data_IF_553648401478
#
_entry.id   IF_553648401478
#
_cell.length_a   1.000
_cell.length_b   1.000
_cell.length_c   1.000
_cell.angle_alpha   90.00
_cell.angle_beta   90.00
_cell.angle_gamma   90.00
#
_symmetry.space_group_name_H-M   'P 1'
#
loop_
_entity.id
_entity.type
_entity.pdbx_description
1 polymer ?
#
# COMPACT_ATOMS: atom_id res chain seq x y z
N UNK A 1 -23.58 -40.77 -7.69
CA UNK A 1 -23.68 -39.42 -7.81
C UNK A 1 -22.45 -38.85 -8.65
N UNK A 2 -22.53 -38.05 -9.41
CA UNK A 2 -20.90 -37.60 -9.88
C UNK A 2 -20.57 -36.14 -9.41
N UNK A 3 -19.70 -36.35 -8.74
CA UNK A 3 -19.36 -35.42 -8.68
C UNK A 3 -18.55 -34.37 -9.11
N UNK A 4 -19.16 -33.28 -9.85
CA UNK A 4 -18.60 -32.00 -10.68
C UNK A 4 -17.29 -31.35 -9.92
N UNK A 5 -16.30 -31.76 -10.25
CA UNK A 5 -14.92 -30.83 -9.34
C UNK A 5 -15.32 -29.60 -10.62
N UNK A 6 -15.57 -28.63 -9.68
CA UNK A 6 -15.07 -27.28 -10.12
C UNK A 6 -13.40 -26.78 -10.53
N UNK A 7 -13.01 -26.78 -11.71
CA UNK A 7 -11.64 -26.15 -11.61
C UNK A 7 -11.25 -25.42 -10.77
N UNK A 8 -10.43 -25.22 -10.45
CA UNK A 8 -9.77 -24.04 -9.42
C UNK A 8 -9.23 -23.11 -10.21
N UNK A 9 -10.07 -21.88 -10.89
CA UNK A 9 -8.77 -21.07 -11.28
C UNK A 9 -7.55 -20.90 -11.13
N UNK A 10 -6.82 -20.88 -12.05
CA UNK A 10 -4.98 -20.81 -12.08
C UNK A 10 -4.82 -20.06 -13.13
N UNK A 11 -4.05 -18.30 -12.24
CA UNK A 11 -3.28 -18.00 -13.12
C UNK A 11 -1.63 -17.53 -12.83
N UNK A 12 -0.83 -17.80 -13.77
CA UNK A 12 0.89 -17.41 -13.49
C UNK A 12 0.63 -15.39 -13.67
N UNK A 13 1.22 -15.66 -12.81
CA UNK A 13 1.81 -13.69 -12.57
C UNK A 13 2.93 -13.41 -12.12
N UNK A 14 3.23 -12.64 -12.92
CA UNK A 14 4.48 -12.13 -11.99
C UNK A 14 4.76 -10.94 -11.28
N UNK A 15 5.25 -11.82 -10.05
CA UNK A 15 5.68 -10.26 -8.96
C UNK A 15 6.97 -9.24 -8.84
N UNK A 16 6.55 -8.31 -9.25
CA UNK A 16 7.59 -7.54 -8.50
C UNK A 16 7.92 -6.96 -6.60
N UNK A 17 8.61 -6.72 -5.82
CA UNK A 17 8.66 -6.32 -4.81
C UNK A 17 9.76 -5.00 -4.15
N UNK A 18 9.18 -4.12 -3.67
CA UNK A 18 10.56 -3.36 -3.28
C UNK A 18 9.90 -2.26 -2.15
N UNK A 19 11.05 -2.03 -1.46
CA UNK A 19 10.69 -1.54 0.20
C UNK A 19 11.60 -0.33 0.27
N UNK A 20 11.26 1.17 0.87
CA UNK A 20 11.40 1.80 1.40
C UNK A 20 11.59 2.40 2.50
N UNK A 21 12.46 2.98 3.26
CA UNK A 21 12.46 3.67 4.79
C UNK A 21 11.64 4.84 4.67
N UNK A 22 10.29 4.49 5.39
CA UNK A 22 9.68 6.19 5.68
C UNK A 22 9.32 6.31 7.03
N UNK A 23 10.57 5.99 7.30
CA UNK A 23 10.38 6.57 9.11
C UNK A 23 10.63 7.86 9.55
N UNK A 24 9.64 8.86 9.86
CA UNK A 24 9.42 9.77 10.46
C UNK A 24 10.70 10.18 11.42
N UNK A 25 11.73 11.80 11.06
CA UNK A 25 12.13 11.96 11.80
C UNK A 25 11.58 11.90 13.54
N UNK A 26 13.06 12.42 14.71
CA UNK A 26 12.41 11.83 15.68
C UNK A 26 11.91 13.37 16.12
N UNK A 27 11.47 13.70 17.36
CA UNK A 27 10.56 14.78 17.85
C UNK A 27 9.43 15.08 17.07
N UNK A 28 8.56 14.46 15.85
CA UNK A 28 7.25 14.39 15.45
C UNK A 28 6.53 13.95 16.91
N UNK A 29 5.35 14.56 16.01
CA UNK A 29 4.19 14.40 16.83
C UNK A 29 3.38 13.19 17.36
N UNK A 30 3.15 12.11 18.65
CA UNK A 30 3.41 10.58 18.36
C UNK A 30 1.94 10.59 19.15
N UNK A 31 1.54 10.91 20.05
CA UNK A 31 0.36 10.80 20.49
C UNK A 31 -0.62 10.55 19.92
N UNK A 32 -1.16 9.00 19.90
CA UNK A 32 -2.40 8.44 18.96
C UNK A 32 -3.44 7.75 19.64
N UNK A 33 -3.27 7.88 20.69
CA UNK A 33 -4.21 6.89 21.61
C UNK A 33 -4.05 7.68 23.16
N UNK A 34 -5.10 7.15 23.58
CA UNK A 34 -5.34 7.45 25.19
C UNK A 34 -4.58 6.44 26.45
N UNK A 35 -3.48 5.32 25.78
CA UNK A 35 -2.75 5.29 26.93
C UNK A 35 -1.60 6.03 26.43
N UNK A 36 -1.65 6.44 25.32
CA UNK A 36 0.07 7.13 25.42
C UNK A 36 0.83 8.93 26.70
N UNK A 37 1.61 8.56 26.78
CA UNK A 37 1.76 9.26 27.83
C UNK A 37 3.47 9.87 27.28
N UNK A 38 2.81 10.66 26.42
CA UNK A 38 4.67 11.35 25.40
C UNK A 38 2.99 11.90 24.40
N UNK A 39 4.10 13.33 23.80
CA UNK A 39 3.37 13.82 22.65
C UNK A 39 4.48 13.82 21.83
N UNK A 40 5.79 13.25 22.03
CA UNK A 40 6.89 13.76 21.05
C UNK A 40 7.44 12.21 20.53
N UNK A 41 7.58 11.99 19.52
CA UNK A 41 8.63 10.48 19.18
C UNK A 41 10.17 10.94 20.02
N UNK A 42 10.94 10.08 20.82
CA UNK A 42 11.99 10.13 21.23
C UNK A 42 12.75 9.40 20.52
N UNK A 43 12.78 8.56 19.91
CA UNK A 43 13.55 7.79 18.98
C UNK A 43 13.17 6.44 18.41
N UNK A 44 13.65 6.08 17.24
CA UNK A 44 13.53 4.72 16.55
C UNK A 44 13.56 3.50 17.05
N UNK A 45 12.47 2.79 17.22
CA UNK A 45 13.05 1.48 17.81
C UNK A 45 13.13 0.76 16.61
N UNK A 46 12.53 0.82 15.35
CA UNK A 46 12.82 0.02 13.78
C UNK A 46 11.94 0.74 13.05
N UNK A 47 12.52 0.82 11.54
CA UNK A 47 12.40 1.34 10.45
C UNK A 47 11.06 1.69 10.61
N UNK A 48 10.23 2.16 9.92
CA UNK A 48 8.69 2.28 9.22
C UNK A 48 8.78 1.72 7.74
N UNK A 49 7.91 1.02 7.19
CA UNK A 49 8.63 0.76 5.86
C UNK A 49 7.31 1.46 4.88
N UNK A 50 7.69 1.20 3.68
CA UNK A 50 6.90 1.06 2.79
C UNK A 50 6.55 0.10 1.77
N UNK A 51 5.52 -1.17 1.40
CA UNK A 51 6.56 -2.01 0.37
C UNK A 51 5.49 -1.85 -0.51
N UNK A 52 5.99 -1.79 -1.75
CA UNK A 52 5.36 -2.06 -2.90
C UNK A 52 5.57 -3.38 -3.52
N UNK A 53 3.97 -3.92 -3.80
CA UNK A 53 3.87 -5.16 -4.92
C UNK A 53 3.46 -4.65 -6.18
N UNK A 54 4.07 -5.54 -7.16
CA UNK A 54 3.31 -4.71 -8.41
C UNK A 54 3.02 -6.70 -8.98
N UNK A 55 1.60 -6.59 -9.47
CA UNK A 55 1.15 -7.88 -9.67
C UNK A 55 0.94 -7.61 -11.42
N UNK A 56 2.00 -8.35 -12.34
CA UNK A 56 1.61 -8.40 -13.75
C UNK A 56 0.89 -9.99 -14.27
N UNK A 57 -0.40 -9.66 -14.97
CA UNK A 57 -0.27 -11.06 -15.90
C UNK A 57 0.48 -11.65 -16.91
N UNK A 58 0.95 -12.91 -16.76
CA UNK A 58 1.81 -13.17 -17.35
C UNK A 58 1.53 -13.83 -18.81
N UNK A 59 0.10 -13.46 -19.47
CA UNK A 59 -0.27 -13.20 -20.55
C UNK A 59 -0.17 -14.78 -21.17
N UNK A 60 0.24 -16.21 -20.39
CA UNK A 60 0.41 -17.36 -20.20
C UNK A 60 -0.89 -17.75 -21.04
N UNK A 61 -1.75 -17.81 -22.27
CA UNK A 61 -2.88 -18.45 -22.53
C UNK A 61 -2.81 -20.21 -22.49
N UNK A 62 -3.19 -20.52 -21.70
CA UNK A 62 -3.91 -21.93 -22.24
C UNK A 62 -4.63 -22.06 -23.01
N UNK A 63 -4.10 -22.69 -23.86
CA UNK A 63 -4.97 -22.88 -25.35
C UNK A 63 -6.38 -23.07 -25.51
N UNK A 64 -7.27 -22.70 -24.06
CA UNK A 64 -8.65 -22.60 -24.44
C UNK A 64 -9.51 -21.49 -24.84
N UNK A 65 -10.02 -21.57 -25.73
CA UNK A 65 -10.07 -20.36 -26.68
C UNK A 65 -11.31 -19.54 -26.50
N UNK A 66 -12.02 -20.28 -25.55
CA UNK A 66 -13.34 -19.39 -24.59
C UNK A 66 -13.51 -18.12 -23.63
N UNK A 67 -12.53 -17.73 -23.14
CA UNK A 67 -12.25 -16.28 -22.45
C UNK A 67 -12.04 -15.42 -22.80
N UNK A 68 -12.27 -14.45 -22.58
CA UNK A 68 -12.68 -13.03 -23.44
C UNK A 68 -10.82 -12.68 -23.19
N UNK A 69 -10.57 -11.75 -24.54
CA UNK A 69 -8.98 -11.41 -24.58
C UNK A 69 -8.63 -10.57 -23.24
N UNK A 70 -8.58 -11.32 -22.16
CA UNK A 70 -7.91 -10.35 -21.21
C UNK A 70 -6.29 -9.89 -21.74
N UNK A 71 -6.67 -8.23 -21.64
CA UNK A 71 -5.49 -7.64 -22.11
C UNK A 71 -4.57 -7.99 -21.39
N UNK A 72 -3.65 -8.20 -22.48
CA UNK A 72 -1.85 -8.82 -22.14
C UNK A 72 -0.98 -7.61 -21.78
N UNK A 73 -1.09 -7.91 -20.05
CA UNK A 73 -0.12 -7.20 -19.92
C UNK A 73 -1.08 -6.31 -18.14
N UNK A 74 -2.01 -7.05 -17.84
CA UNK A 74 -2.71 -6.16 -16.79
C UNK A 74 -1.92 -5.94 -15.42
N UNK A 75 -1.24 -4.72 -15.21
CA UNK A 75 -0.62 -4.49 -13.68
C UNK A 75 -1.82 -4.24 -12.69
N UNK A 76 -1.35 -4.46 -11.38
CA UNK A 76 -2.04 -3.97 -9.65
C UNK A 76 -0.90 -3.46 -9.46
N UNK A 77 -0.81 -2.23 -8.71
CA UNK A 77 -0.04 -2.01 -7.35
C UNK A 77 -0.87 -1.68 -6.03
N UNK A 78 -0.09 -2.39 -5.16
CA UNK A 78 -0.11 -2.68 -3.81
C UNK A 78 1.03 -1.64 -3.53
N UNK A 79 0.42 -0.38 -2.74
CA UNK A 79 0.95 0.32 -1.49
C UNK A 79 1.11 -0.37 -0.18
N UNK A 80 1.63 -1.01 0.07
CA UNK A 80 1.37 -1.05 2.06
C UNK A 80 2.26 0.11 3.07
N UNK A 81 1.86 0.88 3.55
CA UNK A 81 2.27 1.67 4.28
C UNK A 81 2.38 1.50 6.12
N UNK A 82 3.37 1.76 6.35
CA UNK A 82 3.84 1.34 8.34
C UNK A 82 3.08 2.59 8.59
N UNK A 83 2.01 3.30 8.50
CA UNK A 83 1.45 3.97 8.81
C UNK A 83 -0.40 3.66 9.48
N UNK A 84 -0.71 4.56 10.68
CA UNK A 84 -1.71 4.56 11.10
C UNK A 84 -2.44 4.61 9.75
N UNK A 85 -3.37 6.28 9.39
CA UNK A 85 -3.73 6.29 8.56
C UNK A 85 -3.50 7.48 7.76
N UNK A 86 -3.71 7.59 6.31
CA UNK A 86 -3.20 9.09 5.84
C UNK A 86 -4.93 9.85 5.76
N UNK A 87 -4.97 10.77 5.18
CA UNK A 87 -6.24 11.89 4.93
C UNK A 87 -6.56 11.32 3.44
N UNK A 88 -7.47 11.39 3.08
CA UNK A 88 -8.18 11.22 1.53
C UNK A 88 -7.01 11.95 0.56
N UNK A 89 -6.53 13.70 1.03
CA UNK A 89 -6.16 14.10 0.35
C UNK A 89 -4.41 13.56 -0.14
N UNK A 90 -4.18 13.02 1.21
CA UNK A 90 -2.64 12.54 1.04
C UNK A 90 -2.41 11.15 0.29
N UNK A 91 -3.48 10.44 0.65
CA UNK A 91 -3.56 9.14 0.10
C UNK A 91 -3.95 9.03 -1.74
N UNK A 92 -4.82 10.50 -2.04
CA UNK A 92 -5.16 10.85 -3.43
C UNK A 92 -3.14 11.06 -3.95
N UNK A 93 -3.01 11.92 -3.72
CA UNK A 93 -1.26 12.72 -3.83
C UNK A 93 -0.85 11.15 -4.29
N UNK A 94 -0.34 10.33 -2.96
CA UNK A 94 0.52 9.39 -3.67
C UNK A 94 -0.35 8.72 -5.09
N UNK A 95 -1.21 8.48 -4.77
CA UNK A 95 -2.43 7.63 -5.97
C UNK A 95 -1.90 8.04 -7.55
N UNK A 96 -1.90 9.72 -6.96
CA UNK A 96 -2.07 10.02 -8.55
C UNK A 96 -0.38 10.12 -9.00
N UNK A 97 0.83 10.29 -8.39
CA UNK A 97 1.94 9.73 -8.69
C UNK A 97 2.63 8.41 -9.44
N UNK A 98 1.67 7.14 -9.10
CA UNK A 98 2.04 5.76 -9.30
C UNK A 98 1.56 5.41 -10.40
N UNK A 99 0.49 6.28 -11.13
CA UNK A 99 0.04 5.65 -12.90
C UNK A 99 1.40 6.50 -13.69
N UNK A 100 1.74 7.12 -14.06
CA UNK A 100 3.09 7.57 -14.99
C UNK A 100 4.24 6.57 -14.62
N UNK A 101 4.68 6.46 -13.46
CA UNK A 101 5.73 5.40 -12.93
C UNK A 101 5.87 4.07 -12.85
N UNK A 102 4.30 3.88 -13.03
CA UNK A 102 3.86 2.41 -13.01
C UNK A 102 3.79 1.22 -14.60
N UNK A 103 3.24 2.41 -15.45
CA UNK A 103 2.29 2.14 -16.57
C UNK A 103 1.04 1.47 -16.15
N UNK A 104 0.40 2.09 -15.38
CA UNK A 104 -0.91 1.58 -14.97
C UNK A 104 -1.90 2.46 -15.06
N UNK A 105 -3.34 2.21 -14.72
CA UNK A 105 -4.49 3.56 -14.29
C UNK A 105 -4.59 3.40 -13.01
N UNK A 106 -5.50 4.71 -12.42
CA UNK A 106 -5.49 5.11 -11.30
C UNK A 106 -6.35 3.50 -10.45
N UNK A 107 -7.06 3.18 -10.96
CA UNK A 107 -8.07 1.92 -10.21
C UNK A 107 -7.35 0.72 -10.45
N UNK A 108 -5.93 0.70 -10.66
CA UNK A 108 -5.25 -0.38 -10.98
C UNK A 108 -3.80 0.01 -9.49
N UNK A 109 -4.33 1.16 -8.43
CA UNK A 109 -3.60 1.48 -7.73
C UNK A 109 -4.56 0.87 -6.27
N UNK A 110 -3.86 0.49 -5.07
CA UNK A 110 -4.47 0.31 -4.09
C UNK A 110 -3.23 0.81 -2.88
N UNK A 111 -3.56 1.69 -1.82
CA UNK A 111 -2.89 2.35 -0.93
C UNK A 111 -3.45 1.43 0.11
N UNK A 112 -2.96 0.88 1.42
CA UNK A 112 -3.23 0.29 2.44
C UNK A 112 -1.89 0.45 3.27
N UNK A 113 -2.81 0.18 4.84
CA UNK A 113 -2.05 0.75 6.23
C UNK A 113 -1.89 -0.64 6.94
N UNK A 114 -0.93 -0.61 7.71
CA UNK A 114 -0.31 -1.72 8.60
C UNK A 114 -1.76 -1.38 9.74
N UNK A 115 -1.86 -0.06 10.24
CA UNK A 115 -2.12 0.80 10.98
C UNK A 115 -1.30 0.49 12.35
N UNK A 116 -0.21 0.97 12.36
CA UNK A 116 0.57 0.96 13.01
C UNK A 116 0.43 2.47 13.86
N UNK A 117 0.26 1.99 15.09
CA UNK A 117 0.63 3.27 16.37
C UNK A 117 1.53 3.76 16.45
N UNK A 118 2.72 3.23 15.92
CA UNK A 118 4.14 3.62 16.32
C UNK A 118 4.65 4.75 14.92
N UNK A 119 3.48 4.81 14.13
CA UNK A 119 4.47 6.00 13.33
C UNK A 119 3.86 7.27 13.34
N UNK A 120 4.16 8.31 13.24
CA UNK A 120 3.60 9.53 13.66
C UNK A 120 2.52 10.07 13.18
N UNK A 121 1.98 10.79 13.61
CA UNK A 121 0.69 11.40 13.04
C UNK A 121 0.30 12.79 12.08
N UNK A 122 0.27 12.28 10.83
CA UNK A 122 0.54 12.92 10.07
C UNK A 122 -1.19 13.23 9.39
N UNK A 123 -1.81 13.92 9.82
CA UNK A 123 -2.93 14.62 9.41
C UNK A 123 -2.82 16.36 9.74
N UNK A 124 -2.85 16.71 8.98
CA UNK A 124 -3.02 18.59 9.10
C UNK A 124 -3.48 19.51 10.31
N UNK A 125 -4.40 18.46 11.15
CA UNK A 125 -4.95 19.25 12.17
C UNK A 125 -4.00 18.64 13.40
N UNK A 126 -3.23 18.22 13.26
CA UNK A 126 -1.50 18.01 14.12
C UNK A 126 -0.78 19.23 14.14
N UNK A 127 -0.90 19.45 13.19
CA UNK A 127 0.07 20.68 12.74
C UNK A 127 0.40 21.48 14.26
N UNK A 128 -0.37 22.16 14.73
CA UNK A 128 -0.60 23.06 15.86
C UNK A 128 -0.38 22.38 17.68
N UNK A 129 0.05 20.59 17.30
CA UNK A 129 0.62 20.25 18.88
C UNK A 129 1.74 20.04 18.49
N UNK A 130 2.16 19.82 19.50
CA UNK A 130 4.18 19.70 20.27
C UNK A 130 4.58 18.83 19.30
N UNK A 131 5.72 19.34 18.04
CA UNK A 131 6.15 18.00 17.19
C UNK A 131 4.86 17.60 15.94
N UNK A 132 4.27 18.39 15.77
CA UNK A 132 3.25 18.36 14.07
C UNK A 132 3.70 19.04 13.48
N UNK A 133 4.85 20.25 13.78
CA UNK A 133 5.07 21.10 12.37
C UNK A 133 6.50 19.68 11.63
#
# INVERSE_FOLDING_TARGET
>A
MSTTSVPSPTSILRLGHAQGDITPPVGIYHRMWGAARHDKATGVHRPLLADVLILESSGASDGDTKTPERSKNERFVRVQLDHVMLSDQQTDAIVAEIPEIAGVSRDQVLVTHSHSHSAGFLLPDRIPLPGGD
#
